data_IF_968240242023
#
_entry.id   IF_968240242023
#
_cell.length_a   1.000
_cell.length_b   1.000
_cell.length_c   1.000
_cell.angle_alpha   90.00
_cell.angle_beta   90.00
_cell.angle_gamma   90.00
#
_symmetry.space_group_name_H-M   'P 1'
#
loop_
_entity.id
_entity.type
_entity.pdbx_description
1 polymer ?
#
# COMPACT_ATOMS: atom_id res chain seq x y z
N UNK A 1 -9.99 -9.25 5.79
CA UNK A 1 -9.24 -8.22 5.69
C UNK A 1 -9.55 -6.96 6.14
N UNK A 2 -8.71 -6.24 6.59
CA UNK A 2 -8.93 -4.49 6.76
C UNK A 2 -8.57 -3.70 6.21
N UNK A 3 -9.15 -3.07 5.27
CA UNK A 3 -8.69 -1.41 4.61
C UNK A 3 -8.66 -0.85 5.41
N UNK A 4 -7.66 -0.10 5.49
CA UNK A 4 -7.30 1.27 5.98
C UNK A 4 -6.87 2.55 4.86
N UNK A 5 -7.55 3.27 4.96
CA UNK A 5 -7.22 4.71 4.04
C UNK A 5 -6.69 5.67 4.89
N UNK A 6 -5.57 5.84 4.05
CA UNK A 6 -4.65 7.09 4.61
C UNK A 6 -5.47 8.20 4.87
N UNK A 7 -5.11 9.61 6.20
CA UNK A 7 -6.04 10.29 6.32
C UNK A 7 -7.09 10.42 6.79
N UNK A 8 -7.47 8.97 7.28
CA UNK A 8 -8.64 8.60 7.58
C UNK A 8 -8.90 8.43 9.59
N UNK A 9 -9.48 7.93 10.31
CA UNK A 9 -9.34 7.45 11.75
C UNK A 9 -9.61 5.80 11.69
N UNK A 10 -9.36 5.22 10.38
CA UNK A 10 -9.19 3.70 10.58
C UNK A 10 -8.45 2.82 10.95
N UNK A 11 -7.52 3.32 11.07
CA UNK A 11 -6.30 3.00 12.41
C UNK A 11 -6.46 2.72 13.84
N UNK A 12 -7.27 3.82 14.41
CA UNK A 12 -7.47 4.46 15.95
C UNK A 12 -8.83 3.26 15.67
N UNK A 13 -9.80 3.09 14.32
CA UNK A 13 -10.89 2.14 14.95
C UNK A 13 -10.49 1.05 15.17
N UNK A 14 -9.39 0.71 14.05
CA UNK A 14 -9.57 -0.84 14.46
C UNK A 14 -8.45 -1.81 15.63
N UNK A 15 -7.85 -0.60 16.06
CA UNK A 15 -7.07 -0.63 17.25
C UNK A 15 -7.64 -0.74 18.61
N UNK A 16 -8.92 0.21 18.56
CA UNK A 16 -10.36 0.15 19.33
C UNK A 16 -11.35 -1.55 19.22
N UNK A 17 -11.21 -1.51 18.21
CA UNK A 17 -12.48 -3.27 17.48
C UNK A 17 -12.11 -4.50 18.22
N UNK A 18 -13.13 -4.95 18.72
CA UNK A 18 -13.30 -6.46 18.97
C UNK A 18 -12.71 -7.59 17.67
N UNK A 19 -12.10 -6.86 16.64
CA UNK A 19 -12.39 -7.72 15.69
C UNK A 19 -10.66 -7.69 14.75
N UNK A 20 -10.34 -6.74 15.48
CA UNK A 20 -8.63 -6.36 14.88
C UNK A 20 -8.01 -7.66 14.89
N UNK A 21 -8.40 -9.16 16.23
CA UNK A 21 -7.72 -9.82 16.42
C UNK A 21 -8.18 -11.20 15.76
N UNK A 22 -9.10 -10.98 15.01
CA UNK A 22 -10.09 -11.54 13.74
C UNK A 22 -9.54 -11.77 12.30
N UNK A 23 -8.75 -9.93 11.57
CA UNK A 23 -8.37 -9.48 11.05
C UNK A 23 -7.41 -10.63 10.36
N UNK A 24 -7.43 -11.43 8.54
CA UNK A 24 -6.12 -11.97 8.59
C UNK A 24 -4.96 -11.11 8.25
N UNK A 25 -5.00 -10.01 7.35
CA UNK A 25 -4.48 -8.88 7.50
C UNK A 25 -5.10 -7.34 7.64
N UNK A 26 -4.32 -6.55 7.60
CA UNK A 26 -4.53 -5.27 7.24
C UNK A 26 -3.93 -4.85 5.95
N UNK A 27 -5.35 -3.90 4.89
CA UNK A 27 -4.41 -3.56 3.88
C UNK A 27 -4.76 -1.96 3.97
N UNK A 28 -3.04 -1.68 4.16
CA UNK A 28 -2.59 0.25 4.35
C UNK A 28 -2.64 0.25 2.78
N UNK A 29 -3.82 1.35 2.56
CA UNK A 29 -4.24 2.02 1.41
C UNK A 29 -4.12 3.67 1.11
N UNK A 30 -2.77 3.72 0.38
CA UNK A 30 -2.35 4.84 0.27
C UNK A 30 -3.51 6.12 -1.36
N UNK A 31 -4.21 6.58 -0.50
CA UNK A 31 -5.45 7.17 -1.31
C UNK A 31 -4.82 8.64 -2.09
N UNK A 32 -3.29 9.06 -1.41
CA UNK A 32 -2.75 10.30 -1.62
C UNK A 32 -2.38 9.70 -2.95
N UNK A 33 -2.57 9.72 -4.32
CA UNK A 33 -2.35 10.15 -5.88
C UNK A 33 -1.00 10.44 -6.12
N UNK A 34 -0.72 11.53 -5.73
CA UNK A 34 0.58 12.61 -5.57
C UNK A 34 2.13 11.66 -5.70
N UNK A 35 2.57 11.74 -6.55
CA UNK A 35 4.17 10.56 -6.84
C UNK A 35 5.00 11.58 -5.84
N UNK A 36 5.11 12.99 -5.51
CA UNK A 36 5.63 13.21 -4.63
C UNK A 36 5.58 13.07 -3.08
N UNK A 37 4.23 13.07 -3.14
CA UNK A 37 3.79 13.25 -1.44
C UNK A 37 3.29 11.96 -0.90
N UNK A 38 2.58 10.77 -1.52
CA UNK A 38 2.22 9.22 -1.26
C UNK A 38 3.15 8.90 -0.47
N UNK A 39 4.65 8.36 -0.60
CA UNK A 39 5.46 8.08 -0.02
C UNK A 39 4.97 8.69 1.58
N UNK A 40 5.40 10.05 1.98
CA UNK A 40 5.30 10.26 3.33
C UNK A 40 3.64 10.21 3.64
N UNK A 41 2.96 10.08 3.04
CA UNK A 41 1.40 9.56 2.94
C UNK A 41 1.20 8.05 3.95
N UNK A 42 2.29 7.41 2.78
CA UNK A 42 2.29 6.02 3.57
C UNK A 42 3.38 5.71 4.74
N UNK A 43 4.41 6.49 5.24
CA UNK A 43 4.99 6.24 6.24
C UNK A 43 4.02 6.70 7.44
N UNK A 44 3.30 7.97 7.04
CA UNK A 44 2.36 7.98 8.16
C UNK A 44 1.26 6.84 8.57
N UNK A 45 0.77 6.67 7.67
CA UNK A 45 -0.32 5.36 7.43
C UNK A 45 0.02 4.05 8.36
N UNK A 46 1.17 3.99 7.94
CA UNK A 46 2.41 3.19 8.68
C UNK A 46 2.18 3.39 10.04
N UNK A 47 2.75 4.47 10.23
CA UNK A 47 3.10 5.04 12.27
C UNK A 47 1.70 4.78 12.82
N UNK A 48 0.76 5.57 12.54
CA UNK A 48 -0.74 5.54 12.88
C UNK A 48 -1.59 3.59 12.98
N UNK A 49 -0.97 2.78 12.23
CA UNK A 49 -1.62 1.27 11.99
C UNK A 49 -0.66 0.81 13.48
N UNK A 50 0.21 0.94 13.47
CA UNK A 50 1.43 0.81 14.29
C UNK A 50 1.49 -1.17 14.27
N UNK A 51 1.90 -1.65 15.18
CA UNK A 51 2.86 -2.99 14.99
C UNK A 51 1.56 -3.97 16.62
N UNK A 52 0.95 -3.28 17.37
CA UNK A 52 0.41 -3.38 18.57
C UNK A 52 -1.01 -4.68 18.09
N UNK A 53 -1.53 -4.61 16.83
CA UNK A 53 -2.46 -5.54 16.71
C UNK A 53 -2.11 -6.89 16.12
N UNK A 54 -0.60 -7.18 15.90
CA UNK A 54 0.42 -7.94 15.92
C UNK A 54 -0.31 -8.87 14.25
N UNK A 55 -1.17 -8.02 13.41
CA UNK A 55 -1.35 -8.57 12.14
C UNK A 55 -0.40 -8.45 10.87
N UNK A 56 -0.34 -9.15 10.06
CA UNK A 56 0.75 -8.85 8.61
C UNK A 56 -0.04 -7.22 8.07
N UNK A 57 0.80 -6.40 7.40
CA UNK A 57 0.57 -5.40 7.10
C UNK A 57 0.97 -5.74 5.36
N UNK A 58 0.11 -5.34 3.99
CA UNK A 58 0.25 -5.23 3.02
C UNK A 58 0.29 -3.83 2.85
N UNK A 59 0.95 -3.19 1.85
CA UNK A 59 0.97 -1.63 1.69
C UNK A 59 1.07 -1.22 0.03
N UNK A 60 0.09 -0.76 -0.26
CA UNK A 60 -0.24 0.14 -1.47
C UNK A 60 -0.42 1.45 -1.91
N UNK A 61 -0.61 1.80 -2.79
CA UNK A 61 -1.05 3.15 -3.15
C UNK A 61 -1.55 3.64 -4.35
N UNK A 62 -2.63 4.16 -5.08
CA UNK A 62 -3.40 4.61 -6.27
C UNK A 62 -2.57 5.50 -7.19
N UNK A 63 -2.76 5.14 -8.28
CA UNK A 63 -2.64 6.31 -9.25
C UNK A 63 -1.18 6.70 -9.64
N UNK A 64 -0.31 7.88 -9.70
CA UNK A 64 0.56 8.52 -9.19
C UNK A 64 1.50 7.92 -7.97
N UNK A 65 1.00 7.40 -6.98
CA UNK A 65 1.22 7.36 -6.16
C UNK A 65 1.77 5.68 -5.65
N UNK A 66 0.78 5.10 -6.31
CA UNK A 66 1.50 3.43 -6.52
C UNK A 66 2.96 2.99 -6.42
N UNK A 67 3.64 3.21 -7.69
CA UNK A 67 4.96 3.14 -7.74
C UNK A 67 5.94 3.50 -6.35
N UNK A 68 5.52 5.28 -6.23
CA UNK A 68 6.39 5.86 -4.64
C UNK A 68 6.11 4.54 -3.70
N UNK A 69 4.92 4.33 -3.49
CA UNK A 69 4.58 3.68 -2.30
C UNK A 69 4.82 2.05 -1.96
N UNK A 70 5.08 1.26 -3.40
CA UNK A 70 4.98 0.14 -3.42
C UNK A 70 7.21 0.11 -3.96
N UNK A 71 7.67 0.87 -3.53
CA UNK A 71 9.14 1.05 -3.45
C UNK A 71 9.06 0.94 -2.20
N UNK A 72 8.33 1.91 -1.19
CA UNK A 72 8.81 2.00 -0.02
C UNK A 72 7.70 0.31 0.73
N UNK A 73 7.39 -0.04 0.33
CA UNK A 73 6.45 -1.41 1.13
C UNK A 73 7.57 -2.41 0.88
N UNK A 74 8.35 -2.63 -0.41
CA UNK A 74 10.30 -3.48 -0.65
C UNK A 74 11.01 -3.31 0.21
N UNK A 75 11.28 -1.72 0.29
CA UNK A 75 12.38 -1.53 1.15
C UNK A 75 11.99 -2.04 2.61
N UNK A 76 10.49 -1.74 3.09
CA UNK A 76 10.09 -2.07 4.86
C UNK A 76 10.06 -3.43 4.75
N UNK A 77 10.34 -4.66 3.63
CA UNK A 77 9.63 -5.69 3.92
C UNK A 77 8.82 -6.24 3.87
N UNK A 78 7.40 -5.39 3.57
CA UNK A 78 6.25 -5.30 3.27
C UNK A 78 5.25 -6.21 2.25
N UNK A 79 4.55 -6.69 2.25
CA UNK A 79 3.48 -7.10 1.25
C UNK A 79 3.19 -6.47 0.72
N UNK A 80 2.90 -6.25 -0.86
CA UNK A 80 2.99 -5.52 -1.18
C UNK A 80 1.37 -5.81 -2.32
N UNK A 81 1.30 -4.94 -3.20
CA UNK A 81 -0.18 -5.45 -4.20
C UNK A 81 0.12 -3.90 -5.68
N UNK A 82 -0.54 -4.93 -6.59
CA UNK A 82 -0.29 -3.68 -8.10
C UNK A 82 -1.08 -4.35 -8.87
N UNK A 83 -2.10 -3.10 -9.40
CA UNK A 83 -2.98 -4.31 -10.71
C UNK A 83 -3.27 -2.81 -11.62
N UNK A 84 -4.06 -3.29 -12.52
CA UNK A 84 -4.65 -1.70 -13.29
C UNK A 84 -5.91 -1.22 -12.65
N UNK A 85 -6.29 -1.54 -11.07
CA UNK A 85 -6.92 -1.12 -10.17
C UNK A 85 -6.27 -0.05 -9.89
N UNK A 86 -4.97 0.13 -9.25
CA UNK A 86 -4.04 0.69 -8.25
C UNK A 86 -3.91 1.43 -9.59
N UNK A 87 -3.09 0.95 -10.21
CA UNK A 87 -2.58 2.02 -11.42
C UNK A 87 -2.47 1.96 -13.02
N UNK A 88 -2.72 2.26 -13.90
CA UNK A 88 -2.49 2.31 -15.43
C UNK A 88 -1.64 2.58 -16.12
N UNK A 89 -0.38 2.91 -14.95
CA UNK A 89 1.25 3.62 -15.39
C UNK A 89 2.17 2.56 -15.13
N UNK A 90 3.20 2.38 -15.83
CA UNK A 90 4.52 1.40 -15.24
C UNK A 90 5.14 2.83 -14.95
N UNK A 91 6.24 2.00 -14.08
CA UNK A 91 7.12 3.32 -13.42
C UNK A 91 7.95 4.32 -14.57
N UNK A 92 8.04 3.89 -15.54
CA UNK A 92 8.50 5.09 -16.62
C UNK A 92 7.54 5.93 -16.87
N UNK A 93 6.03 5.72 -16.61
CA UNK A 93 5.03 6.56 -17.32
C UNK A 93 4.13 6.23 -18.32
N UNK A 94 4.36 4.94 -19.01
CA UNK A 94 4.06 4.71 -20.06
C UNK A 94 3.12 3.43 -19.71
N UNK A 95 1.67 3.23 -20.47
CA UNK A 95 0.71 2.99 -19.98
C UNK A 95 0.80 1.02 -19.86
N UNK A 96 0.93 0.31 -18.83
CA UNK A 96 0.44 -0.74 -18.65
C UNK A 96 -0.39 -1.76 -19.98
N UNK A 97 -0.12 -2.17 -20.25
CA UNK A 97 -0.73 -3.09 -21.59
C UNK A 97 -1.54 -4.46 -20.86
N UNK A 98 -1.21 -4.98 -19.15
CA UNK A 98 -1.98 -5.47 -18.22
C UNK A 98 -1.18 -6.08 -17.36
N UNK A 99 -2.09 -7.14 -16.11
CA UNK A 99 -1.54 -6.65 -15.20
C UNK A 99 0.21 -7.53 -14.81
N UNK A 100 0.10 -8.44 -15.83
CA UNK A 100 1.50 -9.73 -15.71
C UNK A 100 2.44 -8.68 -15.94
N UNK A 101 2.54 -7.18 -17.12
CA UNK A 101 3.37 -6.39 -17.42
C UNK A 101 3.72 -5.17 -15.56
N UNK A 102 2.77 -5.32 -15.17
CA UNK A 102 3.07 -4.20 -14.05
C UNK A 102 3.83 -4.95 -13.09
N UNK A 103 2.98 -6.55 -12.82
CA UNK A 103 4.47 -7.38 -12.10
C UNK A 103 5.19 -7.48 -12.21
N UNK A 104 5.44 -8.02 -13.75
CA UNK A 104 7.28 -7.95 -13.87
C UNK A 104 7.92 -6.75 -13.28
N UNK A 105 7.72 -5.73 -13.41
CA UNK A 105 8.14 -4.22 -13.29
C UNK A 105 8.78 -4.56 -11.48
N UNK A 106 7.89 -5.04 -11.02
CA UNK A 106 7.92 -4.92 -9.90
C UNK A 106 8.91 -5.77 -9.29
N UNK A 107 8.80 -7.29 -10.01
CA UNK A 107 10.21 -8.43 -9.62
C UNK A 107 11.47 -7.46 -10.84
N UNK A 108 11.31 -6.79 -11.49
CA UNK A 108 12.38 -5.82 -11.85
C UNK A 108 13.08 -5.34 -10.44
N UNK A 109 12.17 -4.26 -9.90
CA UNK A 109 12.44 -3.70 -8.78
C UNK A 109 12.78 -4.41 -7.07
N UNK A 110 12.34 -5.52 -7.67
CA UNK A 110 13.24 -6.16 -6.47
C UNK A 110 14.34 -7.16 -6.50
N UNK A 111 15.03 -7.15 -7.53
CA UNK A 111 16.32 -8.11 -8.21
C UNK A 111 17.05 -7.29 -7.62
#
# INVERSE_FOLDING_TARGET
EAGLWSGTDGPRRLLESPLASKVLRVLAEVTDTSADTARASAAALLDEIGTAHGRPVLLHGEEGGAWPVLRLALERGLATRVGLEDTLRLPDGRLAADNAELVAQVRNLAS
#
